data_IF_074791194741
#
_entry.id   IF_074791194741
#
_cell.length_a   1.000
_cell.length_b   1.000
_cell.length_c   1.000
_cell.angle_alpha   90.00
_cell.angle_beta   90.00
_cell.angle_gamma   90.00
#
_symmetry.space_group_name_H-M   'P 1'
#
loop_
_entity.id
_entity.type
_entity.pdbx_description
1 polymer ?
#
# COMPACT_ATOMS: atom_id res chain seq x y z
N UNK A 1 12.15 1.07 -6.29
CA UNK A 1 11.88 1.12 -4.90
C UNK A 1 10.75 2.32 -4.53
N UNK A 2 9.38 1.48 -3.71
CA UNK A 2 8.63 1.88 -3.38
C UNK A 2 8.78 2.74 -2.09
N UNK A 3 8.32 4.48 -1.89
CA UNK A 3 8.07 5.38 -1.10
C UNK A 3 7.23 4.94 0.12
N UNK A 4 7.85 4.39 1.33
CA UNK A 4 7.01 4.08 2.21
C UNK A 4 6.43 4.82 2.85
N UNK A 5 5.34 5.81 3.10
CA UNK A 5 4.85 6.78 3.51
C UNK A 5 4.41 6.28 4.98
N UNK A 6 3.58 5.12 5.71
CA UNK A 6 3.86 4.67 7.27
C UNK A 6 5.17 5.10 8.08
N UNK A 7 6.54 5.21 7.58
CA UNK A 7 7.63 4.71 8.15
C UNK A 7 7.41 6.55 8.57
N UNK A 8 6.74 7.59 7.90
CA UNK A 8 7.14 9.21 7.87
C UNK A 8 6.10 9.29 8.49
N UNK A 9 5.26 9.24 8.31
CA UNK A 9 3.40 9.89 9.48
C UNK A 9 2.73 8.14 9.23
N UNK A 10 2.59 7.64 10.35
CA UNK A 10 1.94 6.16 10.66
C UNK A 10 0.59 6.93 10.91
N UNK A 11 0.35 8.32 11.13
CA UNK A 11 -1.05 8.58 10.88
C UNK A 11 -1.91 8.72 9.58
N UNK A 12 -1.10 8.90 8.87
CA UNK A 12 -1.51 9.51 7.26
C UNK A 12 -2.52 8.21 6.64
N UNK A 13 -4.26 8.90 6.59
CA UNK A 13 -4.87 7.83 6.32
C UNK A 13 -4.88 8.33 4.82
N UNK A 14 -4.72 9.22 4.32
CA UNK A 14 -4.73 9.37 2.50
C UNK A 14 -3.64 10.05 1.94
N UNK A 15 -3.04 9.52 0.42
CA UNK A 15 -2.40 9.74 -0.12
C UNK A 15 -2.75 9.53 -1.62
N UNK A 16 -1.66 10.31 -2.54
CA UNK A 16 -1.66 10.05 -3.96
C UNK A 16 -0.11 8.92 -4.56
N UNK A 17 -1.10 7.97 -5.42
CA UNK A 17 0.37 7.89 -6.02
C UNK A 17 0.51 7.19 -7.48
N UNK A 18 1.50 6.44 -8.09
CA UNK A 18 1.65 6.18 -9.29
C UNK A 18 1.44 4.89 -9.35
N UNK A 19 0.47 4.28 -10.53
CA UNK A 19 0.51 2.59 -10.42
C UNK A 19 1.78 2.58 -11.29
N UNK A 20 3.14 1.95 -11.15
CA UNK A 20 4.20 1.90 -11.76
C UNK A 20 4.12 0.42 -12.20
N UNK A 21 3.61 -0.72 -12.03
CA UNK A 21 3.15 -2.06 -12.50
C UNK A 21 1.69 -2.64 -12.54
N UNK A 22 1.04 -3.06 -13.18
CA UNK A 22 0.07 -4.34 -12.98
C UNK A 22 0.40 -5.23 -13.15
N UNK A 23 0.02 -6.35 -12.52
CA UNK A 23 0.04 -7.60 -12.62
C UNK A 23 -1.40 -8.64 -12.19
N UNK A 24 -1.22 -9.46 -12.36
CA UNK A 24 -2.84 -11.00 -12.23
C UNK A 24 -3.11 -10.86 -10.58
N UNK A 25 -2.28 -10.26 -9.90
CA UNK A 25 -2.33 -10.01 -8.96
C UNK A 25 -2.88 -8.99 -8.07
N UNK A 26 -2.51 -7.83 -8.48
CA UNK A 26 -2.54 -6.79 -8.19
C UNK A 26 -1.67 -5.57 -8.55
N UNK A 27 -1.46 -4.37 -8.02
CA UNK A 27 -0.88 -3.26 -8.33
C UNK A 27 0.08 -2.78 -7.53
N UNK A 28 1.55 -2.20 -8.48
CA UNK A 28 2.55 -2.02 -7.80
C UNK A 28 2.89 -0.39 -7.68
N UNK A 29 2.80 0.40 -6.66
CA UNK A 29 2.79 1.62 -6.48
C UNK A 29 4.37 2.14 -6.31
N UNK A 30 4.49 3.66 -6.54
CA UNK A 30 5.86 4.02 -6.56
C UNK A 30 5.89 4.44 -4.82
N UNK A 31 4.82 5.18 -4.32
CA UNK A 31 4.67 5.11 -2.68
C UNK A 31 3.03 4.88 -2.53
N UNK A 32 3.21 4.08 -1.06
CA UNK A 32 2.50 4.22 -0.50
C UNK A 32 2.04 4.33 1.20
N UNK A 33 1.38 4.08 1.62
CA UNK A 33 0.77 4.28 3.24
C UNK A 33 -0.10 3.11 3.72
N UNK A 34 -0.30 2.05 2.73
CA UNK A 34 -0.52 0.80 3.36
C UNK A 34 0.28 -0.24 3.78
N UNK A 35 0.25 -0.39 5.04
CA UNK A 35 1.53 -1.27 5.59
C UNK A 35 1.56 -2.25 5.31
N UNK A 36 2.05 -3.87 4.64
CA UNK A 36 1.93 -5.08 4.37
C UNK A 36 2.08 -5.81 5.30
N UNK A 37 1.74 -6.93 5.34
CA UNK A 37 1.31 -7.84 6.41
C UNK A 37 3.16 -8.13 6.43
N UNK A 38 3.63 -7.97 8.06
CA UNK A 38 5.03 -8.09 8.17
C UNK A 38 5.60 -7.78 9.80
N UNK A 39 6.45 -8.87 10.49
CA UNK A 39 6.27 -9.06 12.01
C UNK A 39 5.21 -9.32 12.67
N UNK A 40 4.29 -10.13 12.22
CA UNK A 40 3.22 -10.61 13.09
C UNK A 40 2.13 -9.91 12.95
N UNK A 41 1.88 -8.35 12.52
CA UNK A 41 1.00 -7.41 12.22
C UNK A 41 0.37 -7.80 10.97
N UNK A 42 -1.06 -7.76 10.63
CA UNK A 42 -1.62 -7.95 9.67
C UNK A 42 -1.29 -6.45 8.78
N UNK A 43 -1.65 -6.78 7.34
CA UNK A 43 -1.40 -5.47 6.71
C UNK A 43 -2.59 -4.53 6.77
N UNK A 44 -2.86 -3.45 6.17
CA UNK A 44 -3.36 -2.36 6.57
C UNK A 44 -4.74 -2.74 5.28
N UNK A 45 -5.99 -2.37 5.39
CA UNK A 45 -7.28 -1.83 4.52
C UNK A 45 -7.48 -0.86 4.41
N UNK A 46 -8.18 -0.82 3.17
CA UNK A 46 -8.50 0.78 2.93
C UNK A 46 -9.11 0.86 1.33
N UNK A 47 -8.72 1.87 0.52
CA UNK A 47 -9.49 1.70 -0.76
C UNK A 47 -7.90 2.36 -1.65
N UNK A 48 -8.39 1.59 -3.46
CA UNK A 48 -7.48 2.96 -4.05
C UNK A 48 -8.57 3.37 -5.04
N UNK A 49 -8.86 4.61 -5.21
CA UNK A 49 -9.73 5.20 -5.87
C UNK A 49 -11.36 4.55 -5.72
N UNK A 50 -11.90 3.87 -4.66
CA UNK A 50 -12.95 3.82 -4.24
C UNK A 50 -12.79 1.94 -4.44
N UNK A 51 -11.56 1.53 -5.40
CA UNK A 51 -11.82 -0.13 -5.24
C UNK A 51 -10.76 -0.57 -4.09
N UNK A 52 -11.87 -1.47 -3.36
CA UNK A 52 -11.37 -2.11 -2.05
C UNK A 52 -9.90 -2.96 -2.14
N UNK A 53 -8.82 -2.68 -1.34
CA UNK A 53 -7.49 -3.05 -1.16
C UNK A 53 -7.45 -4.32 -0.02
N UNK A 54 -7.47 -5.92 -0.88
CA UNK A 54 -7.70 -6.55 0.40
C UNK A 54 -6.76 -7.71 0.45
N UNK A 55 -5.43 -7.03 0.12
CA UNK A 55 -4.22 -7.56 0.38
C UNK A 55 -3.05 -6.57 0.12
N UNK A 56 -1.47 -6.52 1.15
CA UNK A 56 -0.99 -5.48 0.71
C UNK A 56 0.34 -6.45 0.84
N UNK A 57 1.37 -6.74 0.60
CA UNK A 57 2.28 -7.31 -0.21
C UNK A 57 3.84 -6.95 -0.23
N UNK A 58 4.88 -7.11 0.17
CA UNK A 58 6.41 -6.70 0.04
C UNK A 58 6.77 -8.01 -1.11
N UNK A 59 7.50 -7.59 -1.81
CA UNK A 59 8.53 -8.39 -3.18
C UNK A 59 9.47 -7.87 -2.70
#
# INVERSE_FOLDING_TARGET
MTDRLYYLDPYLKEFKARVVKTTDKGVVLDRTAFYPTGGGQPCDLGTLNGIEVTDVVED
#
